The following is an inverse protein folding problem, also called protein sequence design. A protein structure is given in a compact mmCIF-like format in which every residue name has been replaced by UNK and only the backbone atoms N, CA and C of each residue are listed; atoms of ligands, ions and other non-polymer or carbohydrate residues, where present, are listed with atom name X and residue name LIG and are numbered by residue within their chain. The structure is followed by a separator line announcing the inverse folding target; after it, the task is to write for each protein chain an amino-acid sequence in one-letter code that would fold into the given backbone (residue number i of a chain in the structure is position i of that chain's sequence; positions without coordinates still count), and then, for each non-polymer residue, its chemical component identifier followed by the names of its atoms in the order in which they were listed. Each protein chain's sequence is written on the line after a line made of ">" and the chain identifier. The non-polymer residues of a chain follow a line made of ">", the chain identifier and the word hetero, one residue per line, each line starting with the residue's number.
data_IF_731404868110
#
_entry.id   IF_731404868110
#
_cell.length_a   1.000
_cell.length_b   1.000
_cell.length_c   1.000
_cell.angle_alpha   90.00
_cell.angle_beta   90.00
_cell.angle_gamma   90.00
#
_symmetry.space_group_name_H-M   'P 1'
#
loop_
_entity.id
_entity.type
_entity.pdbx_description
1 polymer ?
#
# COMPACT_ATOMS: atom_id res chain seq x y z
N UNK A 1 -15.98 -6.41 -6.16
CA UNK A 1 -15.70 -5.37 -5.52
C UNK A 1 -14.84 -4.27 -5.99
N UNK A 2 -16.07 -3.70 -7.02
CA UNK A 2 -15.54 -2.33 -7.73
C UNK A 2 -16.34 -1.08 -6.95
N UNK A 3 -17.11 -1.40 -6.42
CA UNK A 3 -18.29 -0.05 -5.56
C UNK A 3 -17.69 0.73 -4.68
N UNK A 4 -16.68 0.56 -3.97
CA UNK A 4 -15.80 1.35 -2.90
C UNK A 4 -15.37 1.98 -3.16
N UNK A 5 -14.17 1.72 -4.00
CA UNK A 5 -13.10 2.35 -5.01
C UNK A 5 -13.76 3.28 -5.67
N UNK A 6 -15.30 3.40 -6.27
CA UNK A 6 -15.48 4.35 -7.22
C UNK A 6 -16.74 5.08 -6.64
N UNK A 7 -16.58 4.80 -5.17
CA UNK A 7 -17.47 6.07 -4.65
C UNK A 7 -16.42 6.77 -3.48
N UNK A 8 -15.31 6.40 -3.38
CA UNK A 8 -14.19 6.87 -2.09
C UNK A 8 -12.93 7.07 -3.30
N UNK A 9 -12.18 6.69 -4.11
CA UNK A 9 -11.34 7.33 -5.39
C UNK A 9 -11.41 8.94 -5.57
N UNK A 10 -12.75 9.25 -5.77
CA UNK A 10 -12.76 10.72 -6.44
C UNK A 10 -12.47 11.43 -5.04
N UNK A 11 -13.00 11.02 -4.24
CA UNK A 11 -12.98 12.06 -2.77
C UNK A 11 -11.60 12.07 -1.99
N UNK A 12 -10.89 11.07 -1.95
CA UNK A 12 -9.29 10.79 -1.61
C UNK A 12 -8.54 11.71 -2.37
N UNK A 13 -8.70 11.71 -4.01
CA UNK A 13 -7.90 12.63 -5.32
C UNK A 13 -8.43 14.05 -4.86
N UNK A 14 -9.73 14.72 -4.51
CA UNK A 14 -9.92 15.82 -4.48
C UNK A 14 -9.54 16.65 -2.76
N UNK A 15 -9.43 15.71 -1.78
CA UNK A 15 -9.02 15.99 -0.59
C UNK A 15 -7.21 15.76 -0.44
N UNK A 16 -6.87 15.45 -1.61
CA UNK A 16 -4.95 14.91 -2.08
C UNK A 16 -4.69 14.04 -0.42
N UNK A 17 -5.58 13.07 -0.66
CA UNK A 17 -5.11 11.80 0.73
C UNK A 17 -3.56 11.10 -0.07
N UNK A 18 -2.63 11.55 0.77
CA UNK A 18 -1.45 10.95 0.57
C UNK A 18 -1.13 9.66 0.42
N UNK A 19 -1.73 8.78 1.21
CA UNK A 19 -1.96 7.72 1.01
C UNK A 19 -3.08 6.90 1.71
N UNK A 20 -3.17 5.56 1.30
CA UNK A 20 -4.34 5.36 1.63
C UNK A 20 -3.97 3.62 2.46
N UNK A 21 -4.29 2.74 3.26
CA UNK A 21 -4.01 1.99 4.24
C UNK A 21 -5.35 0.76 4.04
N UNK A 22 -4.84 0.02 3.80
CA UNK A 22 -5.91 -1.26 4.25
C UNK A 22 -5.46 -2.24 3.85
N UNK A 23 -6.61 -3.42 4.41
CA UNK A 23 -6.12 -4.96 4.84
C UNK A 23 -7.35 -6.04 3.26
N UNK A 24 -7.71 -6.61 4.73
CA UNK A 24 -8.43 -8.04 4.50
C UNK A 24 -7.55 -9.08 3.39
N UNK A 25 -7.08 -8.63 2.36
CA UNK A 25 -5.79 -9.63 1.56
C UNK A 25 -4.80 -10.23 2.31
N UNK A 26 -4.18 -11.12 2.59
CA UNK A 26 -3.45 -11.37 3.60
C UNK A 26 -2.19 -11.50 2.60
N UNK A 27 -1.60 -10.55 2.90
CA UNK A 27 -0.22 -9.94 1.90
C UNK A 27 -0.34 -8.65 2.13
N UNK A 28 1.00 -8.20 1.12
CA UNK A 28 1.69 -6.95 1.35
C UNK A 28 1.73 -6.62 -0.19
N UNK A 29 1.25 -5.27 -0.66
CA UNK A 29 1.42 -4.39 -1.44
C UNK A 29 1.27 -3.52 -1.49
N UNK A 30 2.49 -2.29 -2.50
CA UNK A 30 2.33 -0.73 -2.81
C UNK A 30 2.10 -0.84 -3.76
N UNK A 31 1.34 0.48 -4.32
CA UNK A 31 0.73 0.62 -5.74
C UNK A 31 2.15 1.99 -6.18
N UNK A 32 2.05 2.31 -7.20
CA UNK A 32 2.46 3.91 -7.36
C UNK A 32 1.61 4.79 -6.83
N UNK A 33 1.68 6.15 -6.83
CA UNK A 33 0.95 7.28 -7.08
C UNK A 33 -0.28 6.89 -7.81
N UNK A 34 -1.49 6.80 -7.71
CA UNK A 34 -2.59 6.40 -8.82
C UNK A 34 -4.18 7.29 -8.68
N UNK A 35 -4.64 7.19 -10.00
CA UNK A 35 -5.94 7.46 -9.89
C UNK A 35 -6.97 6.52 -10.80
N UNK A 36 -7.72 6.38 -10.77
CA UNK A 36 -8.40 5.52 -11.83
C UNK A 36 -7.88 4.10 -12.53
N UNK A 37 -6.64 4.09 -12.03
CA UNK A 37 -6.27 2.74 -12.28
C UNK A 37 -4.94 3.11 -13.02
N UNK A 38 -4.47 4.28 -13.09
CA UNK A 38 -3.38 4.84 -13.80
C UNK A 38 -2.55 5.62 -12.63
N UNK A 39 -0.89 5.17 -12.91
CA UNK A 39 -0.11 5.92 -12.26
C UNK A 39 -0.11 7.29 -12.48
N UNK A 40 -0.34 7.80 -11.55
CA UNK A 40 -0.20 9.83 -11.92
C UNK A 40 0.49 10.12 -10.73
N UNK A 41 1.34 11.43 -11.00
CA UNK A 41 2.32 11.88 -9.97
C UNK A 41 1.59 12.81 -8.72
N UNK A 42 0.24 13.02 -8.68
CA UNK A 42 -0.57 13.47 -7.95
C UNK A 42 -1.51 12.58 -7.55
N UNK A 43 -1.29 11.01 -8.08
CA UNK A 43 -2.31 10.21 -7.39
C UNK A 43 -2.12 9.88 -5.63
N UNK A 44 -2.97 8.65 -5.14
CA UNK A 44 -3.04 8.53 -3.75
C UNK A 44 -1.94 7.08 -3.93
N UNK A 45 -1.10 6.95 -2.99
CA UNK A 45 -0.56 5.87 -2.61
C UNK A 45 -1.47 4.68 -2.03
N UNK A 46 -1.86 3.69 -2.36
CA UNK A 46 -2.35 2.57 -2.02
C UNK A 46 -1.60 1.56 -1.27
N UNK A 47 -1.52 1.01 -0.14
CA UNK A 47 -0.77 0.14 0.46
C UNK A 47 -1.66 -0.77 1.29
N UNK A 48 -1.49 -2.46 1.17
CA UNK A 48 -2.26 -3.69 1.25
C UNK A 48 -1.30 -3.85 2.35
N UNK A 49 -1.93 -3.72 3.52
CA UNK A 49 -0.99 -4.19 5.10
C UNK A 49 -1.66 -5.55 5.89
N UNK A 50 -2.26 -6.18 4.80
CA UNK A 50 -3.06 -7.51 5.41
C UNK A 50 -2.34 -8.55 5.90
N UNK A 51 -0.85 -8.69 6.24
CA UNK A 51 0.25 -9.96 6.42
C UNK A 51 0.46 -10.16 7.97
N UNK A 52 -0.79 -9.69 8.82
CA UNK A 52 -0.48 -9.35 10.34
C UNK A 52 -0.45 -10.69 11.25
N UNK A 53 -0.88 -12.16 10.32
CA UNK A 53 -0.49 -13.34 10.74
C UNK A 53 -1.81 -14.53 10.73
N UNK A 54 -2.30 -14.04 9.36
CA UNK A 54 -3.23 -15.13 9.00
C UNK A 54 -2.81 -15.98 7.99
N UNK A 55 -3.75 -16.82 7.92
CA UNK A 55 -3.00 -17.88 6.56
C UNK A 55 -2.50 -16.88 5.16
N UNK A 56 -1.34 -16.83 4.81
CA UNK A 56 -1.28 -15.86 3.79
C UNK A 56 -1.93 -16.46 2.53
N UNK A 57 -1.97 -15.46 1.26
CA UNK A 57 -2.74 -15.79 0.67
C UNK A 57 -1.63 -16.52 -0.42
N UNK A 58 -1.34 -17.72 -0.51
CA UNK A 58 -1.07 -18.41 -1.84
C UNK A 58 -1.41 -18.88 -3.22
N UNK A 59 -2.37 -18.09 -3.98
CA UNK A 59 -3.06 -18.11 -5.06
C UNK A 59 -1.52 -16.76 -5.32
N UNK A 60 -1.68 -17.23 -7.11
CA UNK A 60 -0.66 -16.71 -8.07
C UNK A 60 -1.29 -15.56 -8.41
N UNK A 61 -0.22 -14.63 -8.14
CA UNK A 61 -0.07 -13.25 -8.45
C UNK A 61 0.12 -12.71 -9.78
N UNK A 62 -0.95 -11.86 -10.10
CA UNK A 62 -0.76 -11.23 -11.50
C UNK A 62 -0.63 -9.83 -11.40
N UNK A 63 0.96 -9.44 -11.41
CA UNK A 63 1.08 -8.23 -11.33
C UNK A 63 0.27 -7.22 -12.27
N UNK A 64 0.45 -5.74 -11.57
CA UNK A 64 -0.36 -5.24 -12.46
C UNK A 64 0.70 -4.14 -12.53
N UNK A 65 0.70 -3.06 -13.69
CA UNK A 65 1.47 -1.81 -14.11
C UNK A 65 1.38 -0.53 -13.01
N UNK A 66 0.39 -1.15 -12.21
CA UNK A 66 0.35 0.14 -10.82
C UNK A 66 1.21 -0.39 -9.76
N UNK A 67 1.14 -1.71 -9.74
CA UNK A 67 1.55 -2.62 -8.50
C UNK A 67 3.49 -2.39 -8.54
N UNK A 68 4.06 -1.58 -7.26
CA UNK A 68 5.19 -1.06 -7.67
C UNK A 68 6.21 -2.35 -6.25
N UNK A 69 5.50 -3.36 -5.79
CA UNK A 69 5.86 -4.24 -4.43
C UNK A 69 4.81 -5.00 -4.15
N UNK A 70 4.79 -6.23 -3.96
CA UNK A 70 3.76 -7.32 -3.78
C UNK A 70 5.06 -8.34 -3.11
N UNK A 71 4.10 -8.92 -2.04
CA UNK A 71 4.41 -10.00 -1.16
C UNK A 71 3.80 -10.83 -0.04
N UNK A 72 4.00 -12.31 -0.45
CA UNK A 72 3.17 -13.04 0.03
C UNK A 72 3.96 -13.78 1.43
N UNK A 73 4.02 -12.81 2.80
CA UNK A 73 5.24 -13.03 3.69
C UNK A 73 3.87 -12.51 4.76
N UNK A 74 4.39 -12.67 6.20
CA UNK A 74 4.16 -12.79 7.44
C UNK A 74 5.06 -10.95 7.53
N UNK A 75 4.72 -10.30 8.10
CA UNK A 75 5.03 -8.82 8.46
C UNK A 75 4.42 -8.07 9.56
N UNK A 76 5.16 -6.69 9.66
CA UNK A 76 4.24 -5.48 10.06
C UNK A 76 5.01 -4.12 9.51
N UNK A 77 4.27 -2.83 9.02
CA UNK A 77 4.64 -1.88 8.58
C UNK A 77 5.10 -0.75 9.74
N UNK A 78 5.80 0.38 9.78
CA UNK A 78 6.00 1.12 10.78
C UNK A 78 5.49 2.33 9.68
N UNK A 79 5.67 3.43 10.27
CA UNK A 79 5.23 4.97 9.83
C UNK A 79 5.48 5.83 10.65
N UNK A 80 6.25 6.62 10.18
CA UNK A 80 7.02 7.47 10.79
C UNK A 80 6.87 8.76 10.10
N UNK A 81 6.26 10.03 10.92
CA UNK A 81 5.87 11.12 9.93
C UNK A 81 6.08 12.38 10.44
N UNK A 82 6.07 13.34 9.99
CA UNK A 82 5.77 15.13 10.17
C UNK A 82 5.41 15.45 9.83
N UNK A 83 5.19 16.67 9.84
CA UNK A 83 4.11 18.19 9.14
C UNK A 83 4.79 18.05 7.69
N UNK A 84 5.83 17.36 6.65
CA UNK A 84 6.28 17.63 5.62
C UNK A 84 6.73 16.24 5.15
N UNK A 85 7.14 15.37 5.92
CA UNK A 85 7.18 13.85 5.33
C UNK A 85 6.74 13.11 6.09
N UNK A 86 6.66 11.38 5.26
CA UNK A 86 6.53 10.26 6.03
C UNK A 86 7.07 9.58 5.26
N UNK A 87 7.86 8.52 6.75
CA UNK A 87 8.59 7.72 6.29
C UNK A 87 8.05 6.04 5.78
N UNK A 88 7.49 5.42 5.40
CA UNK A 88 6.69 3.74 5.67
C UNK A 88 7.75 2.67 5.36
N UNK A 89 8.06 2.13 6.15
CA UNK A 89 9.03 0.33 5.93
C UNK A 89 7.91 -0.60 6.62
N UNK A 90 8.35 -1.55 5.84
CA UNK A 90 7.37 -2.94 6.17
C UNK A 90 8.82 -4.22 6.08
N UNK A 91 8.53 -4.55 7.18
CA UNK A 91 9.66 -5.82 7.65
C UNK A 91 8.89 -7.29 7.59
N UNK A 92 9.70 -8.07 7.46
CA UNK A 92 8.90 -9.61 7.55
C UNK A 92 9.26 -9.48 9.21
N UNK A 93 8.40 -10.27 9.66
CA UNK A 93 8.44 -10.92 11.24
C UNK A 93 9.25 -11.67 11.87
N UNK A 94 9.73 -12.55 10.96
CA UNK A 94 10.41 -13.26 11.51
C UNK A 94 12.40 -13.33 11.45
N UNK A 95 12.60 -12.41 11.08
CA UNK A 95 14.05 -11.88 11.12
C UNK A 95 14.19 -10.19 11.07
N UNK A 96 13.08 -9.50 11.02
CA UNK A 96 12.70 -7.54 10.80
C UNK A 96 14.03 -7.36 10.23
N UNK A 97 14.07 -8.04 8.85
CA UNK A 97 14.48 -7.52 7.66
C UNK A 97 13.40 -6.50 6.54
N UNK A 98 14.03 -5.34 6.60
CA UNK A 98 13.88 -4.48 5.83
C UNK A 98 13.28 -4.42 4.25
N UNK A 99 11.97 -4.99 3.58
CA UNK A 99 11.47 -5.61 2.84
C UNK A 99 11.00 -4.00 1.65
N UNK A 100 10.51 -3.42 2.01
CA UNK A 100 10.16 -2.18 1.27
C UNK A 100 10.08 -1.40 2.26
N UNK A 101 10.35 0.29 1.35
CA UNK A 101 10.64 1.83 1.99
C UNK A 101 10.27 2.67 1.00
N UNK A 102 9.20 3.49 1.53
CA UNK A 102 8.92 4.84 0.51
C UNK A 102 8.73 5.87 1.46
N UNK A 103 9.17 6.85 0.93
CA UNK A 103 8.86 8.33 1.85
C UNK A 103 7.76 9.14 0.51
N UNK A 104 6.78 9.92 1.43
CA UNK A 104 6.40 10.50 0.63
C UNK A 104 6.74 12.28 1.55
N UNK A 105 6.39 12.96 0.54
CA UNK A 105 6.68 14.28 0.70
C UNK A 105 6.02 15.26 0.35
N UNK A 106 5.58 16.50 1.12
CA UNK A 106 4.59 17.45 0.95
C UNK A 106 5.11 19.04 0.59
#
# INVERSE_FOLDING_TARGET
>A
KIMLQFYLEPLFYQYHVDINLFAHKHSYERTCPMYKQQCVSDGITHVLIGMAGQDIDSGEYSGAEWSIYHDQQYGYSQLWANRTYLNFTYYHNDNDTLIDQFVLQK
#
